data_IF_854046792317
#
_entry.id   IF_854046792317
#
_cell.length_a   1.000
_cell.length_b   1.000
_cell.length_c   1.000
_cell.angle_alpha   90.00
_cell.angle_beta   90.00
_cell.angle_gamma   90.00
#
_symmetry.space_group_name_H-M   'P 1'
#
loop_
_entity.id
_entity.type
_entity.pdbx_description
1 polymer ?
#
# COMPACT_ATOMS: atom_id res chain seq x y z
N UNK A 1 3.36 -3.60 -22.53
CA UNK A 1 3.48 -4.17 -21.07
C UNK A 1 2.24 -3.49 -20.12
N UNK A 2 0.98 -3.63 -19.95
CA UNK A 2 -0.05 -3.05 -19.48
C UNK A 2 0.52 -3.15 -17.21
N UNK A 3 0.80 -2.13 -17.10
CA UNK A 3 0.78 -1.74 -15.70
C UNK A 3 -0.22 -1.61 -15.01
N UNK A 4 -0.47 -2.84 -14.32
CA UNK A 4 -1.61 -3.07 -13.70
C UNK A 4 -1.56 -2.37 -12.21
N UNK A 5 -3.15 -1.24 -11.52
CA UNK A 5 -3.28 -1.14 -10.22
C UNK A 5 -3.03 -2.50 -9.24
N UNK A 6 -3.14 -2.53 -7.99
CA UNK A 6 -3.62 -3.47 -7.48
C UNK A 6 -5.13 -3.43 -6.85
N UNK A 7 -5.65 -4.68 -7.39
CA UNK A 7 -7.05 -4.62 -6.58
C UNK A 7 -7.45 -3.94 -5.63
N UNK A 8 -8.89 -3.44 -5.55
CA UNK A 8 -9.23 -3.22 -3.71
C UNK A 8 -9.66 -4.50 -3.00
N UNK A 9 -9.43 -4.58 -2.35
CA UNK A 9 -9.84 -5.23 -1.20
C UNK A 9 -11.22 -5.41 -0.80
N UNK A 10 -12.03 -6.57 -0.81
CA UNK A 10 -13.23 -6.52 -0.38
C UNK A 10 -14.47 -6.28 0.75
N UNK A 11 -15.08 -5.38 1.15
CA UNK A 11 -15.69 -4.45 2.41
C UNK A 11 -16.15 -5.86 2.77
N UNK A 12 -16.26 -5.84 3.80
CA UNK A 12 -16.45 -6.96 4.66
C UNK A 12 -18.57 -6.88 5.17
N UNK A 13 -18.82 -5.78 4.15
CA UNK A 13 -20.39 -6.17 4.52
C UNK A 13 -20.70 -5.61 5.81
N UNK A 14 -21.92 -6.52 6.34
CA UNK A 14 -22.30 -5.61 7.55
C UNK A 14 -21.68 -6.55 9.40
N UNK A 15 -20.74 -7.63 8.87
CA UNK A 15 -20.44 -8.44 9.81
C UNK A 15 -18.87 -8.70 9.89
N UNK A 16 -18.39 -8.84 8.16
CA UNK A 16 -17.05 -9.26 8.03
C UNK A 16 -16.07 -8.73 8.41
N UNK A 17 -14.81 -8.91 8.12
CA UNK A 17 -13.08 -8.28 7.95
C UNK A 17 -13.33 -7.57 6.87
N UNK A 18 -12.59 -6.76 7.14
CA UNK A 18 -12.42 -5.82 5.63
C UNK A 18 -11.08 -6.70 4.78
N UNK A 19 -11.06 -6.98 3.42
CA UNK A 19 -10.34 -7.59 2.50
C UNK A 19 -9.02 -6.84 2.39
N UNK A 20 -7.49 -7.89 1.92
CA UNK A 20 -6.83 -6.79 1.77
C UNK A 20 -6.53 -6.20 0.59
N UNK A 21 -5.82 -5.16 0.49
CA UNK A 21 -5.35 -4.75 -1.33
C UNK A 21 -4.65 -5.60 -1.78
N UNK A 22 -4.82 -5.31 -3.07
CA UNK A 22 -3.69 -6.23 -3.86
C UNK A 22 -2.42 -5.70 -3.76
N UNK A 23 -1.69 -6.04 -4.60
CA UNK A 23 -0.29 -5.29 -4.80
C UNK A 23 -0.50 -4.59 -6.28
N UNK A 24 0.33 -3.52 -6.34
CA UNK A 24 0.54 -2.98 -7.47
C UNK A 24 1.65 -3.86 -8.57
N UNK A 25 1.23 -3.80 -9.83
CA UNK A 25 1.99 -4.64 -10.94
C UNK A 25 3.90 -4.37 -10.96
N UNK A 26 4.48 -4.62 -11.39
CA UNK A 26 6.05 -3.98 -11.54
C UNK A 26 6.07 -3.65 -13.16
N UNK A 27 6.87 -2.49 -13.08
CA UNK A 27 7.52 -2.30 -14.66
C UNK A 27 8.89 -1.91 -14.70
N UNK A 28 9.62 -2.69 -15.69
CA UNK A 28 10.81 -2.34 -16.23
C UNK A 28 10.86 -0.65 -17.09
N UNK A 29 9.83 -0.18 -17.52
CA UNK A 29 10.47 0.59 -18.59
C UNK A 29 9.46 2.02 -18.43
N UNK A 30 8.26 1.81 -17.66
CA UNK A 30 7.66 2.53 -16.89
C UNK A 30 7.19 3.01 -15.38
N UNK A 31 6.54 3.40 -14.87
CA UNK A 31 6.58 3.39 -13.12
C UNK A 31 6.14 2.51 -12.89
N UNK A 32 6.44 1.97 -11.42
CA UNK A 32 5.61 0.71 -11.12
C UNK A 32 3.51 0.85 -10.53
N UNK A 33 2.47 -0.07 -10.58
CA UNK A 33 1.65 0.01 -10.63
C UNK A 33 1.16 0.79 -9.13
N UNK A 34 0.25 1.11 -8.80
CA UNK A 34 0.18 1.70 -7.01
C UNK A 34 -0.40 -0.20 -6.47
N UNK A 35 -0.24 0.12 -5.23
CA UNK A 35 -1.20 -0.80 -4.25
C UNK A 35 -2.41 -0.47 -4.58
N UNK A 36 -3.55 -1.68 -4.16
CA UNK A 36 -4.58 -1.59 -3.81
C UNK A 36 -5.75 -1.15 -2.87
N UNK A 37 -6.48 -0.21 -2.05
CA UNK A 37 -6.74 0.09 -0.73
C UNK A 37 -7.24 -1.21 -0.59
N UNK A 38 -6.91 -1.19 1.12
CA UNK A 38 -7.79 -2.24 2.18
C UNK A 38 -9.25 -2.07 2.30
N UNK A 39 -10.07 -3.05 2.09
CA UNK A 39 -11.13 -3.01 2.37
C UNK A 39 -11.96 -2.55 3.97
N UNK A 40 -12.93 -2.15 3.93
CA UNK A 40 -13.70 -1.72 5.04
C UNK A 40 -14.04 -3.28 6.09
N UNK A 41 -14.25 -2.65 7.33
CA UNK A 41 -14.71 -4.01 8.22
C UNK A 41 -16.20 -2.84 8.06
N UNK A 42 -17.13 -4.84 8.50
CA UNK A 42 -18.45 -4.55 8.57
C UNK A 42 -18.58 -3.85 9.90
N UNK A 43 -20.23 -2.88 9.19
CA UNK A 43 -20.72 -1.85 10.34
C UNK A 43 -20.85 -2.02 11.49
N UNK A 44 -20.99 -3.95 11.97
CA UNK A 44 -21.36 -4.31 13.24
C UNK A 44 -20.66 -5.53 13.21
N UNK A 45 -19.43 -5.42 12.72
CA UNK A 45 -18.51 -6.66 13.27
C UNK A 45 -17.76 -6.14 14.43
N UNK A 46 -18.03 -7.08 15.36
CA UNK A 46 -17.49 -7.29 16.80
C UNK A 46 -15.92 -7.48 16.95
N UNK A 47 -14.96 -6.65 16.29
CA UNK A 47 -13.59 -7.19 16.53
C UNK A 47 -12.86 -6.88 15.12
N UNK A 48 -13.16 -7.44 14.00
CA UNK A 48 -12.76 -7.63 12.61
C UNK A 48 -12.02 -6.16 12.15
N UNK A 49 -11.02 -6.31 11.80
CA UNK A 49 -9.74 -5.10 11.37
C UNK A 49 -10.75 -4.71 9.93
N UNK A 50 -10.35 -3.24 9.64
CA UNK A 50 -10.18 -2.92 8.20
C UNK A 50 -8.74 -3.42 7.49
N UNK A 51 -9.11 -4.31 6.11
CA UNK A 51 -8.14 -4.62 5.69
C UNK A 51 -7.03 -3.82 5.30
N UNK A 52 -5.66 -4.54 5.37
CA UNK A 52 -4.48 -3.52 5.21
C UNK A 52 -4.32 -3.29 3.55
N UNK A 53 -3.63 -2.01 3.16
CA UNK A 53 -3.57 -1.22 1.63
C UNK A 53 -2.20 -2.51 1.01
N UNK A 54 -2.56 -2.73 -0.08
CA UNK A 54 -1.51 -3.66 -0.89
C UNK A 54 -0.45 -2.52 -1.15
N UNK A 55 0.79 -3.14 -1.15
CA UNK A 55 1.87 -2.44 -1.41
C UNK A 55 2.38 -2.33 -2.94
N UNK A 56 3.01 -0.93 -3.49
CA UNK A 56 2.95 -0.73 -4.61
C UNK A 56 4.24 -1.25 -5.33
N UNK A 57 4.08 -1.20 -6.66
CA UNK A 57 5.00 -1.83 -7.69
C UNK A 57 6.66 -1.79 -8.12
N UNK A 58 7.21 -2.92 -8.11
CA UNK A 58 8.40 -1.75 -7.99
C UNK A 58 8.76 -1.51 -9.50
N UNK A 59 9.65 -1.06 -9.79
CA UNK A 59 9.83 -0.14 -10.91
C UNK A 59 11.27 0.28 -11.43
N UNK A 60 11.76 0.31 -12.67
CA UNK A 60 13.07 0.56 -13.35
C UNK A 60 13.21 2.57 -12.98
N UNK A 61 11.87 3.32 -12.71
CA UNK A 61 11.91 4.27 -12.98
C UNK A 61 11.43 4.66 -11.39
N UNK A 62 10.18 5.13 -11.19
CA UNK A 62 9.19 5.52 -10.18
C UNK A 62 8.60 4.44 -9.46
N UNK A 63 8.93 4.27 -8.54
CA UNK A 63 8.18 3.05 -7.55
C UNK A 63 7.02 3.40 -7.59
N UNK A 64 5.84 2.06 -7.51
CA UNK A 64 4.42 2.22 -7.39
C UNK A 64 3.91 2.86 -5.95
N UNK A 65 3.11 3.62 -5.90
CA UNK A 65 2.25 4.11 -4.18
C UNK A 65 2.17 3.08 -3.67
N UNK A 66 2.17 2.92 -2.32
CA UNK A 66 1.21 1.64 -1.22
C UNK A 66 -0.15 2.26 -1.06
N UNK A 67 -0.91 1.31 -0.93
CA UNK A 67 -2.39 1.56 -1.18
C UNK A 67 -2.83 2.27 0.55
N UNK A 68 -3.82 2.76 0.23
CA UNK A 68 -4.63 2.76 1.79
C UNK A 68 -5.00 1.64 2.58
N UNK A 69 -5.11 1.84 3.86
CA UNK A 69 -5.55 0.42 5.00
C UNK A 69 -7.06 1.07 4.96
N UNK A 70 -7.73 -0.05 5.03
CA UNK A 70 -9.69 0.29 5.30
C UNK A 70 -9.84 0.36 6.70
N UNK A 71 -10.59 1.01 6.87
CA UNK A 71 -11.25 1.20 8.01
C UNK A 71 -12.00 -0.14 8.81
N UNK A 72 -11.75 0.16 10.42
CA UNK A 72 -12.37 -0.61 11.00
C UNK A 72 -13.90 -0.48 11.40
N UNK A 73 -14.36 -0.91 12.14
CA UNK A 73 -16.19 -1.54 12.25
C UNK A 73 -16.35 -0.28 13.06
N UNK A 74 -17.40 -0.11 12.67
CA UNK A 74 -18.39 1.70 13.09
C UNK A 74 -18.45 1.40 14.71
N UNK A 75 -18.69 0.98 15.21
CA UNK A 75 -18.57 0.82 16.48
C UNK A 75 -16.94 0.23 17.25
N UNK A 76 -16.82 -0.80 16.60
CA UNK A 76 -15.43 -1.21 17.56
C UNK A 76 -14.69 -1.79 16.18
N UNK A 77 -13.70 -1.67 15.93
CA UNK A 77 -12.63 -2.43 15.58
C UNK A 77 -11.75 -1.44 15.25
N UNK A 78 -10.28 -2.13 14.55
CA UNK A 78 -8.73 -1.12 14.31
C UNK A 78 -9.30 -0.88 12.64
N UNK A 79 -8.46 0.08 12.35
CA UNK A 79 -7.89 0.62 11.27
C UNK A 79 -6.77 -0.68 10.35
N UNK A 80 -6.89 -0.97 9.37
CA UNK A 80 -6.03 -1.66 8.72
C UNK A 80 -4.69 -0.95 8.42
N UNK A 81 -3.83 -1.18 8.41
CA UNK A 81 -2.40 -0.47 8.03
C UNK A 81 -2.41 -0.56 6.43
N UNK A 82 -1.88 0.76 6.67
CA UNK A 82 -1.26 0.97 4.86
C UNK A 82 -0.26 0.27 4.67
N UNK A 83 -0.41 0.60 2.98
CA UNK A 83 0.68 -0.54 2.02
C UNK A 83 1.70 0.42 1.96
N UNK A 84 3.02 -0.55 1.92
CA UNK A 84 4.64 -0.07 1.60
C UNK A 84 4.90 0.61 0.45
N UNK A 85 5.29 1.52 0.01
CA UNK A 85 5.26 2.27 -1.23
C UNK A 85 6.43 1.23 -2.23
N UNK A 86 6.84 0.85 -3.19
CA UNK A 86 7.12 0.54 -4.18
C UNK A 86 9.05 0.94 -4.64
N UNK A 87 9.63 -0.23 -4.85
CA UNK A 87 11.11 0.27 -4.83
C UNK A 87 11.13 0.80 -6.59
N UNK A 88 11.83 2.22 -6.24
CA UNK A 88 12.27 2.80 -7.87
C UNK A 88 13.63 3.01 -8.64
N UNK A 89 14.14 2.53 -9.51
CA UNK A 89 15.56 2.78 -9.73
C UNK A 89 15.91 1.15 -9.72
N UNK A 90 15.32 0.54 -9.96
CA UNK A 90 15.38 -1.23 -9.97
C UNK A 90 16.33 -1.33 -10.93
N UNK A 91 17.20 -2.02 -10.93
CA UNK A 91 18.28 -2.04 -12.18
C UNK A 91 19.16 -1.57 -12.35
N UNK A 92 19.58 -0.33 -11.19
CA UNK A 92 20.93 0.42 -10.97
C UNK A 92 20.36 1.76 -12.33
N UNK A 93 19.19 1.78 -12.32
CA UNK A 93 19.01 3.21 -12.59
C UNK A 93 18.59 4.19 -12.17
N UNK A 94 19.03 5.77 -11.72
CA UNK A 94 18.54 6.75 -11.09
C UNK A 94 16.99 6.37 -10.78
N UNK A 95 16.03 6.47 -9.58
CA UNK A 95 14.97 6.56 -9.92
C UNK A 95 14.59 6.48 -8.60
N UNK A 96 13.39 6.88 -8.01
CA UNK A 96 12.69 7.36 -6.77
C UNK A 96 11.60 6.12 -6.34
N UNK A 97 11.84 6.10 -4.88
CA UNK A 97 11.06 5.44 -4.46
C UNK A 97 9.06 5.77 -4.15
N UNK A 98 8.00 4.56 -4.02
CA UNK A 98 6.73 5.04 -4.02
C UNK A 98 6.65 5.60 -2.62
N UNK A 99 5.44 6.46 -2.59
CA UNK A 99 5.00 7.01 -1.08
C UNK A 99 4.23 5.91 -0.09
N UNK A 100 4.43 5.44 0.65
CA UNK A 100 3.79 4.49 1.69
C UNK A 100 2.38 4.90 1.80
N UNK A 101 1.65 3.94 1.85
CA UNK A 101 0.05 4.38 2.05
C UNK A 101 -0.19 4.78 3.06
N UNK A 102 -1.38 5.36 3.61
CA UNK A 102 -2.02 5.99 5.02
C UNK A 102 -2.84 4.70 5.29
N UNK A 103 -2.63 4.83 6.72
CA UNK A 103 -3.69 3.67 7.42
C UNK A 103 -4.95 4.03 8.02
N UNK A 104 -5.42 2.88 8.33
CA UNK A 104 -6.68 3.40 8.27
C UNK A 104 -7.79 3.92 9.27
N UNK A 105 -8.83 4.16 9.56
CA UNK A 105 -9.23 4.58 10.46
C UNK A 105 -9.81 3.61 11.60
N UNK A 106 -9.92 4.03 12.78
CA UNK A 106 -10.85 3.06 14.14
C UNK A 106 -12.20 3.45 13.99
N UNK A 107 -12.71 2.54 14.83
CA UNK A 107 -14.47 2.32 15.23
C UNK A 107 -14.41 3.64 16.52
N UNK A 108 -15.82 3.75 16.45
CA UNK A 108 -15.94 4.86 17.03
C UNK A 108 -15.94 4.93 18.74
N UNK A 109 -16.10 3.34 18.96
CA UNK A 109 -16.02 3.36 20.27
C UNK A 109 -15.17 2.60 20.93
N UNK A 110 -14.67 1.62 20.34
CA UNK A 110 -13.45 0.80 20.72
C UNK A 110 -12.43 0.60 19.43
N UNK A 111 -11.23 1.04 19.43
CA UNK A 111 -10.06 0.69 17.93
C UNK A 111 -9.58 1.24 18.22
N UNK A 112 -8.10 1.23 17.32
CA UNK A 112 -6.99 2.24 16.92
C UNK A 112 -6.98 2.15 15.70
N UNK A 113 -6.37 3.30 14.98
CA UNK A 113 -6.28 3.69 13.87
C UNK A 113 -4.93 2.60 13.47
N UNK A 114 -5.44 2.38 12.13
CA UNK A 114 -3.95 1.48 11.25
C UNK A 114 -2.72 2.72 11.33
N UNK A 115 -1.71 1.65 11.53
CA UNK A 115 -0.57 2.55 10.77
C UNK A 115 0.02 2.92 9.63
N UNK A 116 0.19 3.92 9.14
CA UNK A 116 0.57 4.16 7.73
C UNK A 116 2.01 3.21 7.27
N UNK A 117 2.05 3.17 5.48
CA UNK A 117 3.29 2.41 4.99
C UNK A 117 4.16 2.92 5.11
N UNK A 118 5.41 2.39 5.37
CA UNK A 118 6.59 3.01 4.87
C UNK A 118 7.05 3.65 3.29
N UNK A 119 7.77 4.71 3.09
CA UNK A 119 8.02 4.81 1.55
C UNK A 119 8.92 3.95 0.74
N UNK A 120 8.93 3.94 -0.29
CA UNK A 120 9.86 2.62 -0.92
C UNK A 120 11.12 3.22 -1.20
N UNK A 121 12.51 2.36 -1.52
CA UNK A 121 13.78 2.70 -1.99
C UNK A 121 13.55 3.05 -2.85
N UNK A 122 14.71 4.24 -3.00
CA UNK A 122 15.20 4.65 -4.44
C UNK A 122 16.54 4.49 -5.05
N UNK A 123 16.43 4.10 -6.26
CA UNK A 123 18.10 3.65 -6.64
C UNK A 123 18.66 4.68 -6.91
N UNK A 124 19.65 4.52 -6.69
CA UNK A 124 21.36 5.90 -7.04
C UNK A 124 22.08 5.37 -7.51
N UNK A 125 22.23 6.05 -9.07
CA UNK A 125 23.46 5.89 -10.13
C UNK A 125 25.04 6.33 -9.44
N UNK A 126 25.57 5.37 -8.72
CA UNK A 126 26.84 5.79 -8.16
C UNK A 126 27.30 6.77 -8.79
N UNK A 127 27.88 7.46 -8.78
CA UNK A 127 28.69 8.46 -9.79
C UNK A 127 30.48 7.50 -10.12
N UNK A 128 30.62 7.10 -11.47
CA UNK A 128 31.59 6.78 -11.89
C UNK A 128 33.06 6.91 -11.36
N UNK A 129 33.37 6.27 -10.23
CA UNK A 129 34.75 7.01 -9.65
C UNK A 129 35.36 6.73 -11.01
N UNK A 130 35.88 7.29 -12.14
CA UNK A 130 36.97 7.23 -12.90
C UNK A 130 38.41 7.06 -11.73
N UNK A 131 38.04 5.80 -11.69
CA UNK A 131 39.88 5.87 -11.46
C UNK A 131 40.94 5.34 -12.43
N UNK A 132 41.32 7.11 -12.30
CA UNK A 132 42.53 7.34 -13.25
C UNK A 132 43.33 6.23 -12.85
#
# INVERSE_FOLDING_TARGET
MFIGNGGAGGDGGLFGAGGTGGSGGGSTGSNGGAGGAGGNAGMFALGPSGGAGGSGGVSNNLGGAGGAGGSGGLLFGSGGAGGNGGWGGAGGNAGTGGAGGAGGKAGFLIGSGGAGGAGGAAGAVLPRRHRR
#
